data_IF_420539189133
#
_entry.id   IF_420539189133
#
_cell.length_a   1.000
_cell.length_b   1.000
_cell.length_c   1.000
_cell.angle_alpha   90.00
_cell.angle_beta   90.00
_cell.angle_gamma   90.00
#
_symmetry.space_group_name_H-M   'P 1'
#
loop_
_entity.id
_entity.type
_entity.pdbx_description
1 polymer ?
#
# COMPACT_ATOMS: atom_id res chain seq x y z
N UNK A 1 2.15 -8.87 -29.71
CA UNK A 1 2.31 -10.08 -29.43
C UNK A 1 1.94 -10.87 -28.34
N UNK A 2 0.65 -11.96 -28.49
CA UNK A 2 0.17 -12.46 -27.25
C UNK A 2 0.51 -13.47 -27.63
N UNK A 3 1.38 -13.37 -26.01
CA UNK A 3 2.05 -14.87 -24.86
C UNK A 3 1.20 -16.19 -25.51
N UNK A 4 1.52 -16.80 -26.07
CA UNK A 4 0.66 -17.91 -26.28
C UNK A 4 1.52 -18.86 -25.47
N UNK A 5 0.66 -18.77 -24.09
CA UNK A 5 0.78 -19.82 -22.91
C UNK A 5 0.54 -21.59 -23.86
N UNK A 6 1.17 -22.44 -23.28
CA UNK A 6 1.25 -23.62 -23.50
C UNK A 6 -0.12 -24.29 -23.35
N UNK A 7 -0.25 -24.30 -22.40
CA UNK A 7 -1.79 -24.68 -21.53
C UNK A 7 -2.29 -23.56 -20.37
N UNK A 8 -3.58 -23.77 -19.82
CA UNK A 8 -3.52 -23.02 -19.00
C UNK A 8 -3.39 -22.78 -17.45
N UNK A 9 -2.12 -23.79 -17.17
CA UNK A 9 -1.54 -24.16 -16.05
C UNK A 9 -0.32 -22.76 -16.22
N UNK A 10 0.20 -23.03 -17.47
CA UNK A 10 1.58 -22.00 -17.75
C UNK A 10 0.45 -20.60 -17.87
N UNK A 11 -0.49 -20.32 -18.79
CA UNK A 11 -1.23 -19.24 -18.30
C UNK A 11 -1.14 -18.62 -16.74
N UNK A 12 -2.65 -19.35 -15.85
CA UNK A 12 -1.94 -19.24 -14.45
C UNK A 12 -0.85 -18.83 -13.76
N UNK A 13 0.32 -19.77 -14.29
CA UNK A 13 1.82 -18.98 -13.68
C UNK A 13 2.26 -17.69 -13.90
N UNK A 14 2.11 -17.67 -15.18
CA UNK A 14 2.22 -15.88 -16.04
C UNK A 14 1.78 -15.43 -14.78
N UNK A 15 0.61 -15.55 -14.84
CA UNK A 15 -0.47 -14.05 -14.11
C UNK A 15 0.36 -14.23 -13.00
N UNK A 16 0.21 -15.13 -11.88
CA UNK A 16 0.93 -15.45 -10.51
C UNK A 16 2.08 -15.63 -10.61
N UNK A 17 2.92 -15.02 -11.62
CA UNK A 17 4.56 -14.10 -11.09
C UNK A 17 4.10 -12.74 -11.44
N UNK A 18 3.79 -12.04 -12.21
CA UNK A 18 3.26 -11.31 -12.55
C UNK A 18 2.90 -10.55 -11.08
N UNK A 19 1.36 -10.97 -10.85
CA UNK A 19 1.46 -10.56 -9.73
C UNK A 19 1.78 -10.33 -8.39
N UNK A 20 2.69 -11.44 -8.11
CA UNK A 20 3.91 -11.46 -6.88
C UNK A 20 5.41 -10.68 -7.45
N UNK A 21 5.17 -10.30 -8.14
CA UNK A 21 6.16 -9.21 -9.10
C UNK A 21 5.84 -7.67 -8.52
N UNK A 22 4.97 -7.30 -9.14
CA UNK A 22 3.70 -6.36 -8.82
C UNK A 22 3.68 -5.95 -7.30
N UNK A 23 3.62 -7.19 -6.49
CA UNK A 23 3.21 -6.73 -4.89
C UNK A 23 4.33 -6.54 -4.71
N UNK A 24 6.01 -7.38 -5.01
CA UNK A 24 6.87 -6.66 -4.47
C UNK A 24 7.45 -5.62 -4.92
N UNK A 25 7.19 -5.39 -5.44
CA UNK A 25 7.63 -3.90 -6.49
C UNK A 25 6.86 -2.37 -5.89
N UNK A 26 5.46 -3.37 -5.43
CA UNK A 26 4.62 -1.89 -4.54
C UNK A 26 5.06 -2.18 -2.88
N UNK A 27 5.63 -2.89 -2.47
CA UNK A 27 6.06 -3.16 -0.81
C UNK A 27 7.44 -2.30 -1.00
N UNK A 28 8.13 -2.73 -1.88
CA UNK A 28 9.80 -1.83 -1.84
C UNK A 28 9.44 -0.27 -1.70
N UNK A 29 8.53 -0.23 -2.72
CA UNK A 29 8.01 1.55 -2.72
C UNK A 29 7.69 2.22 -1.69
N UNK A 30 6.40 1.28 -1.09
CA UNK A 30 6.29 1.73 0.14
C UNK A 30 7.37 1.92 1.37
N UNK A 31 8.44 0.86 1.38
CA UNK A 31 9.29 1.20 2.46
C UNK A 31 10.49 1.81 1.85
N UNK A 32 10.49 2.62 0.83
CA UNK A 32 11.69 3.85 0.59
C UNK A 32 11.70 4.77 1.38
N UNK A 33 13.04 4.86 1.48
CA UNK A 33 12.76 6.55 2.42
C UNK A 33 12.13 7.97 1.75
N UNK A 34 11.11 8.33 2.56
CA UNK A 34 10.83 9.80 2.06
C UNK A 34 11.20 10.87 2.30
N UNK A 35 11.19 11.84 1.48
CA UNK A 35 11.66 13.61 1.61
C UNK A 35 10.74 14.49 1.66
N UNK A 36 10.38 15.36 1.60
CA UNK A 36 9.16 16.36 2.00
C UNK A 36 10.28 18.09 2.06
N UNK A 37 10.42 19.17 1.55
CA UNK A 37 10.54 20.39 1.53
C UNK A 37 10.18 20.63 3.09
N UNK A 38 9.74 20.86 3.38
CA UNK A 38 9.07 20.92 5.21
C UNK A 38 9.82 20.63 6.06
N UNK A 39 10.29 19.12 5.53
CA UNK A 39 10.89 18.10 6.85
C UNK A 39 12.24 19.02 7.56
N UNK A 40 12.39 19.37 8.37
CA UNK A 40 13.45 19.70 9.44
C UNK A 40 14.81 19.10 9.62
N UNK A 41 14.69 17.33 9.33
CA UNK A 41 15.40 16.39 9.71
C UNK A 41 14.68 15.67 11.19
N UNK A 42 14.11 15.89 11.95
CA UNK A 42 14.24 15.43 13.23
C UNK A 42 12.87 15.48 13.80
N UNK A 43 12.10 16.04 13.31
CA UNK A 43 10.46 16.83 13.83
C UNK A 43 8.90 15.71 13.41
N UNK A 44 8.37 15.16 13.27
CA UNK A 44 7.42 14.70 12.00
C UNK A 44 6.54 15.68 11.69
N UNK A 45 6.59 15.35 10.47
CA UNK A 45 5.39 16.34 9.38
C UNK A 45 4.19 16.84 10.07
N UNK A 46 3.74 15.72 10.35
CA UNK A 46 2.17 16.15 11.02
C UNK A 46 1.98 16.20 12.51
N UNK A 47 2.42 15.93 13.28
CA UNK A 47 2.70 16.33 14.42
C UNK A 47 3.59 17.12 15.49
N UNK A 48 4.37 17.55 14.92
CA UNK A 48 5.38 18.05 15.35
C UNK A 48 6.33 17.26 16.32
N UNK A 49 5.98 15.88 16.71
CA UNK A 49 6.67 15.00 17.96
C UNK A 49 7.88 14.64 17.39
N UNK A 50 9.30 14.33 18.16
CA UNK A 50 10.35 13.97 17.84
C UNK A 50 9.93 13.05 16.78
N UNK A 51 10.70 12.32 15.79
CA UNK A 51 11.11 11.32 15.63
C UNK A 51 12.28 10.36 15.81
N UNK A 52 11.73 8.83 16.23
CA UNK A 52 12.94 8.26 16.80
C UNK A 52 13.88 8.37 16.10
N UNK A 53 15.44 8.11 16.57
CA UNK A 53 16.42 7.91 15.29
C UNK A 53 16.55 7.03 14.74
N UNK A 54 16.01 5.58 15.08
CA UNK A 54 15.93 4.30 14.11
C UNK A 54 14.94 4.27 13.24
N UNK A 55 13.72 5.18 13.30
CA UNK A 55 13.47 5.77 11.64
C UNK A 55 14.03 7.10 11.50
N UNK A 56 14.56 7.95 11.48
CA UNK A 56 15.36 8.74 10.93
C UNK A 56 16.60 8.20 9.63
N UNK A 57 16.69 7.30 10.51
CA UNK A 57 17.93 6.25 9.81
C UNK A 57 17.09 5.43 8.52
N UNK A 58 15.78 5.08 8.52
CA UNK A 58 15.61 4.72 7.86
C UNK A 58 14.73 5.24 6.53
N UNK A 59 15.22 6.84 6.77
CA UNK A 59 14.53 8.00 5.99
C UNK A 59 13.05 8.60 5.65
N UNK A 60 12.70 8.21 7.21
CA UNK A 60 11.22 7.87 7.64
C UNK A 60 11.04 9.46 8.05
N UNK A 61 10.10 10.34 7.63
CA UNK A 61 9.92 11.84 8.17
C UNK A 61 8.18 11.94 9.31
N UNK A 62 7.71 10.58 9.51
CA UNK A 62 6.79 10.82 10.17
C UNK A 62 6.92 9.80 11.46
N UNK A 63 6.96 10.04 12.98
CA UNK A 63 6.52 9.54 14.53
C UNK A 63 5.16 7.70 13.81
N UNK A 64 5.40 6.99 14.79
CA UNK A 64 5.32 5.75 14.72
C UNK A 64 3.71 5.77 14.32
N UNK A 65 3.15 7.10 15.56
CA UNK A 65 1.71 7.06 15.34
C UNK A 65 1.07 8.04 14.62
N UNK A 66 1.61 9.19 13.91
CA UNK A 66 1.29 9.37 12.48
C UNK A 66 0.92 8.39 11.46
N UNK A 67 2.31 7.65 11.42
CA UNK A 67 2.58 6.73 10.47
C UNK A 67 1.31 5.44 10.69
N UNK A 68 1.03 5.41 11.67
CA UNK A 68 -0.06 4.08 11.99
C UNK A 68 -1.32 4.51 11.20
N UNK A 69 -1.67 5.86 11.93
CA UNK A 69 -3.16 6.57 12.11
C UNK A 69 -3.22 6.28 10.25
N UNK A 70 -2.12 7.00 9.12
CA UNK A 70 -2.41 6.58 7.93
C UNK A 70 -2.51 5.44 7.55
N UNK A 71 -1.72 4.84 7.81
CA UNK A 71 -1.96 2.99 7.37
C UNK A 71 -3.42 2.62 7.36
N UNK A 72 -3.87 2.60 8.79
CA UNK A 72 -5.40 2.47 9.00
C UNK A 72 -6.10 3.21 8.70
N UNK A 73 -6.05 4.36 8.51
CA UNK A 73 -7.00 5.33 7.20
C UNK A 73 -6.99 4.28 5.59
N UNK A 74 -5.38 3.92 5.21
CA UNK A 74 -5.57 3.86 3.89
C UNK A 74 -6.11 2.32 3.54
N UNK A 75 -6.08 1.48 4.81
CA UNK A 75 -6.82 0.31 4.66
C UNK A 75 -8.21 0.68 5.23
N UNK A 76 -9.39 1.35 5.69
CA UNK A 76 -10.33 1.73 6.13
C UNK A 76 -10.44 1.94 4.19
N UNK A 77 -10.03 2.53 3.52
CA UNK A 77 -10.34 3.23 2.58
C UNK A 77 -10.33 2.33 1.09
N UNK A 78 -9.17 1.09 0.94
CA UNK A 78 -9.07 -0.29 0.32
C UNK A 78 -10.49 -0.96 0.86
N UNK A 79 -10.75 -0.88 1.91
CA UNK A 79 -11.27 -2.10 2.32
C UNK A 79 -12.76 -1.61 2.10
N UNK A 80 -13.45 -0.09 1.58
CA UNK A 80 -14.88 0.24 1.54
C UNK A 80 -15.23 -0.22 -0.02
N UNK A 81 -14.29 -0.52 -0.91
CA UNK A 81 -14.43 -1.36 -2.33
C UNK A 81 -14.99 -2.44 -2.80
N UNK A 82 -14.94 -3.32 -1.24
CA UNK A 82 -15.89 -4.78 -1.32
C UNK A 82 -16.79 -5.08 -0.51
N UNK A 83 -17.56 -3.96 0.37
CA UNK A 83 -18.07 -3.98 1.15
C UNK A 83 -19.17 -3.01 0.91
N UNK A 84 -19.29 -2.19 0.33
CA UNK A 84 -19.87 -0.62 -0.14
C UNK A 84 -21.49 -0.72 -1.45
N UNK A 85 -20.89 -2.25 -1.31
CA UNK A 85 -22.00 -2.32 -2.97
C UNK A 85 -22.29 -3.89 -2.97
N UNK A 86 -23.12 -4.49 -2.07
CA UNK A 86 -24.02 -6.02 -2.10
C UNK A 86 -25.36 -5.07 -3.20
N UNK A 87 -25.76 -5.76 -4.57
CA UNK A 87 -26.58 -5.48 -5.32
C UNK A 87 -27.80 -6.10 -4.09
N UNK A 88 -28.88 -5.20 -3.72
CA UNK A 88 -29.60 -5.86 -3.25
C UNK A 88 -30.59 -6.02 -4.20
N UNK A 89 -30.67 -7.53 -4.27
CA UNK A 89 -31.16 -8.80 -4.92
C UNK A 89 -32.92 -8.39 -4.51
N UNK A 90 -33.90 -7.52 -5.31
CA UNK A 90 -35.20 -6.99 -5.48
C UNK A 90 -35.51 -8.46 -5.73
N UNK A 91 -35.81 -9.49 -4.71
CA UNK A 91 -36.92 -10.46 -4.75
C UNK A 91 -38.26 -9.45 -5.34
N UNK A 92 -38.51 -9.72 -6.46
CA UNK A 92 -39.61 -9.59 -7.82
C UNK A 92 -40.09 -11.24 -7.34
N UNK A 93 -41.13 -11.13 -6.85
CA UNK A 93 -42.46 -11.87 -6.92
C UNK A 93 -42.18 -13.67 -7.51
#
# INVERSE_FOLDING_TARGET
MQERHADPIDEATALAATLTEGAIAAARRASAPESHPDFDGENCLECGDEIPKDRLALGKIRCVKCQTDLEHRRKQQANFGWGAGQPVWSEQD
#
